data_IF_636157225771
#
_entry.id   IF_636157225771
#
_cell.length_a   1.000
_cell.length_b   1.000
_cell.length_c   1.000
_cell.angle_alpha   90.00
_cell.angle_beta   90.00
_cell.angle_gamma   90.00
#
_symmetry.space_group_name_H-M   'P 1'
#
loop_
_entity.id
_entity.type
_entity.pdbx_description
1 polymer ?
#
# COMPACT_ATOMS: atom_id res chain seq x y z
N UNK A 1 -4.95 -4.10 18.32
CA UNK A 1 -5.64 -4.62 17.54
C UNK A 1 -6.97 -4.87 17.00
N UNK A 2 -7.61 -4.09 17.93
CA UNK A 2 -9.11 -4.20 17.48
C UNK A 2 -9.66 -2.87 16.47
N UNK A 3 -8.34 -1.85 15.86
CA UNK A 3 -8.81 -0.88 15.71
C UNK A 3 -8.56 -1.73 14.16
N UNK A 4 -7.47 -2.21 13.68
CA UNK A 4 -7.25 -2.83 12.23
C UNK A 4 -7.87 -3.45 12.18
N UNK A 5 -8.52 -4.44 12.92
CA UNK A 5 -9.76 -5.85 12.42
C UNK A 5 -10.73 -4.76 11.94
N UNK A 6 -11.01 -3.69 13.12
CA UNK A 6 -12.42 -2.73 12.85
C UNK A 6 -12.60 -2.46 11.33
N UNK A 7 -11.30 -1.87 10.94
CA UNK A 7 -11.07 -1.22 9.38
C UNK A 7 -10.63 -2.49 8.59
N UNK A 8 -10.74 -3.39 8.84
CA UNK A 8 -10.84 -4.58 7.91
C UNK A 8 -11.97 -5.25 7.55
N UNK A 9 -12.55 -5.14 8.93
CA UNK A 9 -14.43 -6.03 8.81
C UNK A 9 -15.29 -4.61 8.00
N UNK A 10 -14.79 -3.30 7.87
CA UNK A 10 -15.55 -2.64 7.02
C UNK A 10 -15.27 -2.48 5.66
N UNK A 11 -14.12 -2.54 5.61
CA UNK A 11 -13.50 -2.67 4.30
C UNK A 11 -13.87 -3.65 3.38
N UNK A 12 -14.36 -4.98 4.17
CA UNK A 12 -14.44 -6.07 3.42
C UNK A 12 -16.26 -6.07 3.31
N UNK A 13 -16.51 -5.55 3.75
CA UNK A 13 -18.36 -5.22 3.65
C UNK A 13 -18.32 -4.28 2.35
N UNK A 14 -17.17 -3.95 2.04
CA UNK A 14 -17.02 -2.92 0.64
C UNK A 14 -17.26 -3.47 -1.07
N UNK A 15 -18.31 -3.35 -1.71
CA UNK A 15 -17.75 -4.33 -2.77
C UNK A 15 -16.56 -4.10 -3.66
N UNK A 16 -16.63 -2.70 -3.65
CA UNK A 16 -15.29 -2.42 -4.91
C UNK A 16 -14.37 -2.63 -4.03
N UNK A 17 -14.07 -3.43 -2.78
CA UNK A 17 -12.04 -3.52 -2.29
C UNK A 17 -12.64 -5.23 -2.22
N UNK A 18 -11.29 -5.35 -3.25
CA UNK A 18 -10.74 -6.70 -3.82
C UNK A 18 -9.70 -6.92 -2.29
N UNK A 19 -8.83 -6.38 -2.10
CA UNK A 19 -7.60 -7.16 -0.78
C UNK A 19 -7.26 -5.62 0.00
N UNK A 20 -6.90 -5.57 1.02
CA UNK A 20 -6.47 -4.25 1.70
C UNK A 20 -5.11 -4.83 2.86
N UNK A 21 -4.16 -4.05 3.17
CA UNK A 21 -3.25 -4.09 3.99
C UNK A 21 -3.29 -3.00 4.77
N UNK A 22 -2.35 -3.41 5.69
CA UNK A 22 -2.32 -2.34 7.36
C UNK A 22 -0.54 -2.25 6.69
N UNK A 23 -0.07 -0.96 6.70
CA UNK A 23 1.19 -1.19 6.77
C UNK A 23 1.57 0.13 7.69
N UNK A 24 3.16 0.63 7.28
CA UNK A 24 3.36 1.49 8.39
C UNK A 24 3.84 1.17 10.02
N UNK A 25 3.89 1.91 10.91
CA UNK A 25 4.14 1.80 12.15
C UNK A 25 2.85 0.63 13.05
N UNK A 26 2.03 0.73 12.62
CA UNK A 26 0.97 -0.45 13.14
C UNK A 26 1.21 -1.74 12.38
N UNK A 27 1.84 -1.93 11.20
CA UNK A 27 1.89 -3.30 10.81
C UNK A 27 3.10 -3.63 11.12
N UNK A 28 4.11 -2.89 11.68
CA UNK A 28 5.54 -3.28 12.17
C UNK A 28 5.29 -3.21 13.95
N UNK A 29 4.15 -3.16 14.35
CA UNK A 29 4.05 -3.39 16.12
C UNK A 29 4.46 -2.22 16.45
N UNK A 30 4.75 -0.96 16.50
CA UNK A 30 5.91 0.57 16.32
C UNK A 30 4.92 1.81 17.11
N UNK A 31 3.24 1.11 16.69
CA UNK A 31 2.19 2.12 16.80
C UNK A 31 2.28 2.71 18.41
N UNK A 32 2.13 3.67 18.41
CA UNK A 32 1.23 4.09 19.62
C UNK A 32 -0.35 4.51 19.19
N UNK A 33 -1.17 4.08 20.52
CA UNK A 33 -2.57 4.56 20.44
C UNK A 33 -3.24 5.94 19.44
N UNK A 34 -2.36 6.80 19.58
CA UNK A 34 -1.98 8.03 18.64
C UNK A 34 -1.89 8.47 17.38
N UNK A 35 -1.26 7.16 17.04
CA UNK A 35 -0.49 6.86 15.49
C UNK A 35 -1.80 6.72 14.23
N UNK A 36 -1.61 7.17 13.56
CA UNK A 36 -2.48 6.76 11.96
C UNK A 36 -2.26 5.56 11.59
N UNK A 37 -3.64 4.68 11.45
CA UNK A 37 -3.62 3.59 10.81
C UNK A 37 -3.29 3.76 9.23
N UNK A 38 -2.36 3.48 8.49
CA UNK A 38 -1.81 3.35 7.49
C UNK A 38 -2.57 2.17 6.67
N UNK A 39 -3.47 2.42 5.41
CA UNK A 39 -4.22 1.25 4.62
C UNK A 39 -4.18 1.72 3.29
N UNK A 40 -3.38 0.25 2.49
CA UNK A 40 -3.63 0.09 1.80
C UNK A 40 -4.87 -0.51 0.83
N UNK A 41 -5.48 -0.18 -0.30
CA UNK A 41 -6.07 -0.72 -0.50
C UNK A 41 -6.51 -0.93 -2.05
N UNK A 42 -7.03 -2.31 -2.68
CA UNK A 42 -7.19 -2.41 -4.21
C UNK A 42 -8.08 -2.35 -4.67
N UNK A 43 -8.96 -1.46 -5.13
CA UNK A 43 -10.05 -1.33 -5.71
C UNK A 43 -10.55 -1.60 -7.31
N UNK A 44 -11.45 -2.51 -7.85
CA UNK A 44 -12.36 -3.07 -8.93
C UNK A 44 -12.61 -1.67 -9.49
N UNK A 45 -12.90 -0.54 -9.03
CA UNK A 45 -13.03 0.68 -9.59
C UNK A 45 -12.26 2.09 -8.60
N UNK A 46 -11.24 2.13 -9.48
CA UNK A 46 -10.53 3.38 -8.35
C UNK A 46 -10.62 4.89 -9.28
N UNK A 47 -11.97 4.74 -9.17
CA UNK A 47 -12.24 6.25 -9.53
C UNK A 47 -12.54 6.89 -8.08
N UNK A 48 -13.04 8.25 -8.30
CA UNK A 48 -12.49 9.49 -7.32
C UNK A 48 -13.76 9.01 -6.87
N UNK A 49 -15.08 8.78 -6.90
CA UNK A 49 -16.69 8.68 -6.49
C UNK A 49 -16.72 7.20 -5.17
N UNK A 50 -16.03 6.71 -6.13
CA UNK A 50 -15.77 5.41 -5.36
C UNK A 50 -14.76 5.28 -4.18
N UNK A 51 -13.70 5.81 -4.35
CA UNK A 51 -12.92 6.29 -3.08
C UNK A 51 -13.34 7.19 -2.30
N UNK A 52 -14.57 8.25 -2.50
CA UNK A 52 -14.97 9.05 -1.56
C UNK A 52 -16.08 7.75 -0.92
N UNK A 53 -16.28 7.18 -1.68
CA UNK A 53 -17.29 6.83 -0.98
C UNK A 53 -17.23 5.41 0.24
N UNK A 54 -15.85 4.51 -0.25
CA UNK A 54 -14.64 3.99 0.52
C UNK A 54 -14.67 4.87 1.97
N UNK A 55 -14.27 5.97 1.96
CA UNK A 55 -13.67 7.14 2.87
C UNK A 55 -15.09 7.07 4.09
N UNK A 56 -16.60 7.36 3.42
CA UNK A 56 -17.45 7.47 4.00
C UNK A 56 -17.89 6.07 5.18
N UNK A 57 -17.06 5.22 4.86
CA UNK A 57 -17.38 3.59 5.44
C UNK A 57 -16.63 3.26 6.72
N UNK A 58 -15.74 4.16 6.34
CA UNK A 58 -14.64 3.71 7.75
C UNK A 58 -14.95 4.25 9.19
N UNK A 59 -15.17 3.63 10.11
CA UNK A 59 -15.38 3.52 11.34
C UNK A 59 -14.67 4.64 11.99
N UNK A 60 -15.59 5.46 12.93
CA UNK A 60 -14.51 6.72 13.34
C UNK A 60 -14.10 6.29 15.02
N UNK A 61 -12.95 6.64 15.31
CA UNK A 61 -12.24 6.00 16.33
C UNK A 61 -11.41 7.07 16.66
N UNK A 62 -11.82 7.34 17.92
CA UNK A 62 -11.12 8.79 18.76
C UNK A 62 -9.81 8.38 18.87
N UNK A 63 -8.54 9.36 18.78
CA UNK A 63 -7.06 9.40 18.73
C UNK A 63 -6.72 8.84 17.75
N UNK A 64 -7.16 8.50 16.38
CA UNK A 64 -6.78 7.18 15.42
C UNK A 64 -7.62 8.06 14.38
N UNK A 65 -6.31 8.54 13.54
CA UNK A 65 -6.84 8.93 12.09
C UNK A 65 -6.62 7.85 10.79
N UNK A 66 -7.33 7.38 10.25
CA UNK A 66 -6.87 6.81 8.74
C UNK A 66 -6.47 7.80 7.93
N UNK A 67 -5.14 6.73 7.26
CA UNK A 67 -4.63 7.12 5.82
C UNK A 67 -4.47 5.90 5.20
N UNK A 68 -5.69 5.94 4.11
CA UNK A 68 -6.25 5.07 2.62
C UNK A 68 -5.44 5.92 2.00
N UNK A 69 -4.95 4.37 1.64
CA UNK A 69 -3.97 5.03 -0.30
C UNK A 69 -4.48 3.95 -1.16
N UNK A 70 -4.95 4.01 -2.44
CA UNK A 70 -5.41 3.25 -3.25
C UNK A 70 -4.11 2.56 -4.21
N UNK A 71 -3.82 1.02 -4.16
CA UNK A 71 -2.79 0.78 -4.85
C UNK A 71 -3.00 0.55 -6.23
N UNK A 72 -4.03 0.72 -7.02
CA UNK A 72 -4.27 0.53 -8.33
C UNK A 72 -3.45 1.05 -9.55
N UNK A 73 -2.89 2.27 -8.85
CA UNK A 73 -2.02 3.36 -10.00
C UNK A 73 -0.67 3.88 -9.13
N UNK A 74 -0.30 3.20 -7.84
CA UNK A 74 0.22 3.86 -7.33
C UNK A 74 1.98 3.15 -7.55
N UNK A 75 3.12 4.23 -7.17
CA UNK A 75 4.12 4.19 -7.38
C UNK A 75 4.91 2.92 -7.50
N UNK A 76 5.47 1.71 -8.23
CA UNK A 76 6.03 0.54 -7.73
C UNK A 76 6.82 0.56 -6.54
N UNK A 77 7.41 1.11 -6.00
CA UNK A 77 8.10 1.12 -4.85
C UNK A 77 7.27 1.30 -3.84
N UNK A 78 6.32 1.96 -3.92
CA UNK A 78 4.97 1.91 -2.74
C UNK A 78 4.26 0.89 -2.66
N UNK A 79 4.01 0.46 -3.46
CA UNK A 79 3.46 -1.16 -3.58
C UNK A 79 4.45 -2.12 -3.04
N UNK A 80 5.87 -2.00 -3.68
CA UNK A 80 6.75 -2.97 -3.18
C UNK A 80 6.68 -3.05 -1.22
N UNK A 81 6.83 -1.72 -0.94
CA UNK A 81 6.77 -1.49 0.11
C UNK A 81 5.50 -1.75 1.53
N UNK A 82 4.55 -1.97 0.74
CA UNK A 82 2.98 -2.10 0.95
C UNK A 82 3.09 -3.76 1.53
N UNK A 83 3.88 -4.41 0.26
CA UNK A 83 3.71 -5.97 0.09
C UNK A 83 4.65 -6.16 0.62
N UNK A 84 6.02 -5.92 0.96
CA UNK A 84 7.04 -6.64 2.39
C UNK A 84 6.77 -5.99 3.56
N UNK A 85 6.37 -5.19 3.95
CA UNK A 85 6.02 -4.69 4.91
C UNK A 85 4.85 -4.57 5.87
N UNK A 86 3.72 -4.37 4.98
CA UNK A 86 2.53 -4.87 5.58
C UNK A 86 2.11 -6.11 5.79
N UNK A 87 0.69 -6.14 6.28
CA UNK A 87 -0.25 -7.02 7.01
C UNK A 87 -1.64 -6.88 6.17
N UNK A 88 -1.38 -8.18 5.39
CA UNK A 88 -3.09 -8.88 4.87
C UNK A 88 -3.97 -8.58 5.54
N UNK A 89 -5.23 -7.96 5.46
CA UNK A 89 -6.00 -8.01 6.13
C UNK A 89 -7.48 -8.89 5.32
N UNK A 90 -7.06 -8.86 4.11
CA UNK A 90 -8.36 -9.90 3.40
C UNK A 90 -7.59 -9.85 2.33
N UNK A 91 -8.13 -11.04 1.03
CA UNK A 91 -8.47 -11.08 -0.07
C UNK A 91 -9.34 -11.48 -0.60
N UNK A 92 -10.42 -11.09 -1.31
CA UNK A 92 -11.94 -11.36 -1.72
C UNK A 92 -11.44 -12.38 -3.14
N UNK A 93 -10.61 -11.57 -3.90
CA UNK A 93 -10.31 -12.13 -5.38
C UNK A 93 -8.77 -12.36 -5.43
N UNK A 94 -8.56 -14.12 -4.78
CA UNK A 94 -6.99 -14.79 -5.24
C UNK A 94 -6.26 -14.32 -6.17
N UNK A 95 -6.52 -14.28 -7.19
CA UNK A 95 -6.14 -14.38 -8.38
C UNK A 95 -5.37 -13.00 -8.69
N UNK A 96 -6.27 -11.67 -8.75
CA UNK A 96 -6.00 -10.85 -8.74
C UNK A 96 -5.16 -9.96 -7.82
N UNK A 97 -4.88 -10.34 -6.39
CA UNK A 97 -4.10 -10.44 -5.65
C UNK A 97 -2.75 -10.83 -5.82
N UNK A 98 -2.53 -12.19 -6.33
CA UNK A 98 -1.57 -12.87 -6.86
C UNK A 98 -0.86 -12.24 -8.22
N UNK A 99 -1.53 -11.80 -9.35
CA UNK A 99 -1.22 -10.84 -10.25
C UNK A 99 -0.49 -9.57 -9.80
N UNK A 100 -1.89 -8.73 -8.79
CA UNK A 100 -0.43 -7.67 -7.99
C UNK A 100 0.76 -7.90 -7.45
N UNK A 101 0.50 -9.39 -6.75
CA UNK A 101 1.88 -8.97 -6.11
C UNK A 101 2.85 -9.32 -6.58
N UNK A 102 2.74 -10.51 -8.07
CA UNK A 102 3.57 -10.41 -9.06
C UNK A 102 3.84 -9.03 -10.03
N UNK A 103 3.01 -8.82 -10.60
CA UNK A 103 3.68 -7.75 -11.29
C UNK A 103 4.30 -5.92 -10.75
N UNK A 104 4.03 -6.25 -9.02
CA UNK A 104 4.95 -5.31 -8.55
C UNK A 104 6.12 -5.81 -7.95
N UNK A 105 6.46 -7.01 -7.60
CA UNK A 105 7.68 -7.30 -8.05
C UNK A 105 8.60 -7.01 -8.74
N UNK A 106 8.05 -7.38 -10.02
CA UNK A 106 8.11 -7.47 -11.28
C UNK A 106 8.81 -6.15 -11.28
N UNK A 107 8.19 -5.14 -11.53
CA UNK A 107 8.39 -3.67 -11.68
C UNK A 107 9.48 -3.32 -11.09
N UNK A 108 9.68 -3.49 -9.46
CA UNK A 108 10.19 -3.10 -8.30
C UNK A 108 11.87 -3.51 -8.61
N UNK A 109 11.77 -4.77 -9.27
CA UNK A 109 13.45 -5.18 -9.51
C UNK A 109 13.50 -4.50 -10.70
N UNK A 110 12.74 -4.21 -12.20
CA UNK A 110 13.05 -3.21 -13.23
C UNK A 110 13.78 -1.92 -12.68
N UNK A 111 13.20 -1.35 -11.96
CA UNK A 111 13.08 -0.24 -11.45
C UNK A 111 14.65 -0.41 -10.49
N UNK A 112 14.93 -1.29 -9.76
CA UNK A 112 16.14 -1.30 -8.97
C UNK A 112 17.19 -1.68 -9.75
N UNK A 113 17.14 -2.32 -11.42
CA UNK A 113 18.07 -2.32 -11.89
C UNK A 113 18.54 -0.71 -12.63
N UNK A 114 17.30 0.09 -13.18
CA UNK A 114 17.49 0.98 -13.63
C UNK A 114 18.11 2.28 -12.33
N UNK A 115 18.06 2.37 -11.98
CA UNK A 115 18.46 3.06 -10.56
C UNK A 115 19.63 2.38 -9.89
N UNK A 116 20.23 1.60 -10.69
CA UNK A 116 21.83 0.88 -9.90
C UNK A 116 22.03 1.42 -11.15
N UNK A 117 22.05 1.55 -12.50
CA UNK A 117 22.55 1.70 -13.53
C UNK A 117 22.89 3.42 -13.53
N UNK A 118 21.42 4.06 -13.52
CA UNK A 118 22.19 5.59 -13.26
C UNK A 118 22.64 5.84 -12.29
N UNK A 119 22.83 5.07 -11.33
CA UNK A 119 23.80 5.41 -10.17
C UNK A 119 25.33 5.62 -10.74
N UNK A 120 25.29 4.38 -10.98
CA UNK A 120 26.86 3.59 -11.83
C UNK A 120 27.48 5.18 -13.12
N UNK A 121 26.65 5.70 -13.47
CA UNK A 121 26.52 6.32 -14.67
C UNK A 121 27.43 7.13 -13.86
N UNK A 122 26.32 8.41 -13.08
CA UNK A 122 26.81 9.12 -12.87
C UNK A 122 27.74 9.47 -11.92
N UNK A 123 28.36 8.03 -11.06
CA UNK A 123 29.70 8.05 -10.26
C UNK A 123 30.60 8.10 -11.49
N UNK A 124 30.73 7.69 -12.29
CA UNK A 124 31.81 7.45 -13.79
C UNK A 124 31.96 9.14 -13.99
N UNK A 125 30.66 9.54 -14.68
CA UNK A 125 30.74 11.26 -15.03
C UNK A 125 31.44 11.93 -13.58
N UNK A 126 31.15 11.90 -12.83
CA UNK A 126 31.57 12.64 -11.66
C UNK A 126 33.21 12.63 -11.43
N UNK A 127 33.45 11.33 -11.22
CA UNK A 127 35.00 10.78 -11.06
C UNK A 127 35.77 11.31 -12.70
N UNK A 128 35.48 11.06 -14.01
CA UNK A 128 35.85 11.68 -15.30
C UNK A 128 35.87 13.01 -15.14
N UNK A 129 35.13 13.69 -14.58
CA UNK A 129 35.51 15.08 -14.53
C UNK A 129 36.51 15.48 -13.34
N UNK A 130 36.89 14.92 -12.29
CA UNK A 130 37.94 15.37 -11.67
C UNK A 130 39.66 15.14 -12.19
#
# INVERSE_FOLDING_TARGET
MGVAKRVGECLEKNHNVVFAYVYGSHARGEASRFSDLDVAVFLKDSGHESYMELLSTLPVDEGVEFDVRVLNNAPPLFKYNVIREGTLLFVKDKKVHEEFVYNTLVSALELKETLTRMRKETLERILDAL
#
